data_IF_374082213812
#
_entry.id   IF_374082213812
#
_cell.length_a   1.000
_cell.length_b   1.000
_cell.length_c   1.000
_cell.angle_alpha   90.00
_cell.angle_beta   90.00
_cell.angle_gamma   90.00
#
_symmetry.space_group_name_H-M   'P 1'
#
loop_
_entity.id
_entity.type
_entity.pdbx_description
1 polymer ?
#
# COMPACT_ATOMS: atom_id res chain seq x y z
N UNK A 1 -1.66 1.14 5.41
CA UNK A 1 -2.89 0.61 6.43
C UNK A 1 -3.47 -0.47 6.42
N UNK A 2 -3.37 -1.54 7.08
CA UNK A 2 -3.56 -3.19 7.08
C UNK A 2 -3.34 -3.56 8.58
N UNK A 3 -4.00 -4.30 8.78
CA UNK A 3 -4.18 -4.75 10.17
C UNK A 3 -2.72 -5.53 10.27
N UNK A 4 -1.95 -5.57 11.03
CA UNK A 4 -0.52 -6.24 11.72
C UNK A 4 -0.81 -7.93 11.76
N UNK A 5 -0.76 -8.05 10.26
CA UNK A 5 -1.09 -9.43 10.34
C UNK A 5 0.20 -10.07 9.33
N UNK A 6 1.38 -11.14 9.42
CA UNK A 6 1.53 -12.10 9.00
C UNK A 6 1.64 -12.11 7.51
N UNK A 7 0.50 -12.32 6.60
CA UNK A 7 -0.24 -12.08 5.38
C UNK A 7 0.56 -10.50 4.68
N UNK A 8 0.55 -9.76 5.65
CA UNK A 8 0.87 -8.30 4.72
C UNK A 8 2.01 -8.04 4.55
N UNK A 9 2.95 -9.20 4.61
CA UNK A 9 4.85 -9.28 4.52
C UNK A 9 5.54 -7.57 4.97
N UNK A 10 5.09 -7.88 6.41
CA UNK A 10 5.63 -6.51 7.30
C UNK A 10 6.87 -6.83 7.71
N UNK A 11 7.37 -7.97 7.83
CA UNK A 11 8.59 -8.55 7.80
C UNK A 11 9.72 -7.95 6.87
N UNK A 12 9.51 -7.95 5.30
CA UNK A 12 10.04 -7.29 4.38
C UNK A 12 9.82 -5.74 4.02
N UNK A 13 8.90 -5.08 4.33
CA UNK A 13 8.65 -3.69 4.51
C UNK A 13 9.80 -3.25 6.01
N UNK A 14 9.53 -3.50 6.96
CA UNK A 14 10.95 -3.78 8.29
C UNK A 14 11.86 -3.96 7.55
N UNK A 15 12.41 -4.33 6.98
CA UNK A 15 13.73 -5.01 6.43
C UNK A 15 14.26 -3.92 5.13
N UNK A 16 13.55 -3.77 4.39
CA UNK A 16 13.76 -2.59 3.57
C UNK A 16 13.94 -1.92 3.70
N UNK A 17 13.07 -1.01 4.91
CA UNK A 17 13.26 0.60 5.44
C UNK A 17 14.29 0.60 6.06
N UNK A 18 15.19 -0.59 6.94
CA UNK A 18 16.42 -0.38 7.97
C UNK A 18 17.13 -0.49 6.51
N UNK A 19 17.33 -1.01 5.61
CA UNK A 19 18.44 -1.01 4.28
C UNK A 19 18.52 0.01 3.88
N UNK A 20 17.18 1.18 3.59
CA UNK A 20 17.02 2.16 2.81
C UNK A 20 18.03 3.46 4.06
N UNK A 21 17.43 3.80 5.40
CA UNK A 21 17.98 4.31 6.17
C UNK A 21 19.62 3.83 6.65
N UNK A 22 20.17 2.85 6.54
CA UNK A 22 21.36 2.53 6.52
C UNK A 22 22.45 3.49 4.99
N UNK A 23 21.53 3.41 4.11
CA UNK A 23 22.02 4.12 2.58
C UNK A 23 21.32 6.09 2.86
N UNK A 24 21.32 6.47 4.21
CA UNK A 24 20.96 7.63 4.33
C UNK A 24 19.57 7.95 3.80
N UNK A 25 19.11 7.57 3.09
CA UNK A 25 17.81 7.78 2.34
C UNK A 25 16.58 7.97 3.59
N UNK A 26 16.37 9.57 3.38
CA UNK A 26 15.16 10.09 4.50
C UNK A 26 13.49 9.59 4.41
N UNK A 27 13.01 9.06 5.46
CA UNK A 27 11.25 9.02 5.12
C UNK A 27 10.85 8.90 6.56
N UNK A 28 9.46 9.17 6.68
CA UNK A 28 8.78 8.29 8.04
C UNK A 28 7.69 7.27 7.62
N UNK A 29 8.17 6.69 8.45
CA UNK A 29 6.80 5.57 7.73
C UNK A 29 5.60 5.49 8.98
N UNK A 30 4.32 5.48 8.32
CA UNK A 30 3.37 5.51 9.03
C UNK A 30 2.40 4.10 9.32
N UNK A 31 3.13 3.20 10.10
CA UNK A 31 2.24 2.33 10.26
C UNK A 31 0.81 2.28 11.10
N UNK A 32 -0.40 2.25 10.06
CA UNK A 32 -1.52 2.50 10.72
C UNK A 32 -2.36 0.83 10.59
N UNK A 33 -2.73 0.22 11.59
CA UNK A 33 -3.40 -0.62 12.10
C UNK A 33 -3.48 -1.80 13.33
N UNK A 34 -4.11 -2.40 13.38
CA UNK A 34 -3.72 -3.59 14.67
C UNK A 34 -4.73 -4.75 14.52
N UNK A 35 -4.28 -5.63 14.98
CA UNK A 35 -4.57 -7.32 14.97
C UNK A 35 -5.07 -7.54 16.23
N UNK A 36 -6.02 -7.01 16.70
CA UNK A 36 -6.71 -7.64 18.47
C UNK A 36 -6.84 -9.30 18.48
N UNK A 37 -6.74 -10.29 17.34
CA UNK A 37 -6.70 -11.18 17.32
C UNK A 37 -5.67 -11.84 17.29
N UNK A 38 -4.87 -11.42 17.05
CA UNK A 38 -3.18 -11.93 16.96
C UNK A 38 -2.14 -10.98 17.96
N UNK A 39 -2.28 -10.30 18.97
CA UNK A 39 -1.65 -9.59 19.82
C UNK A 39 -0.24 -10.14 19.84
N UNK A 40 0.08 -11.37 19.90
CA UNK A 40 1.34 -11.91 19.89
C UNK A 40 2.22 -11.12 18.73
N UNK A 41 1.95 -11.59 17.69
CA UNK A 41 2.55 -10.76 16.18
C UNK A 41 2.25 -9.38 15.83
N UNK A 42 1.19 -8.74 16.53
CA UNK A 42 1.36 -7.16 16.89
C UNK A 42 2.38 -6.69 17.57
N UNK A 43 2.31 -7.52 18.75
CA UNK A 43 3.71 -6.92 19.66
C UNK A 43 5.19 -7.04 19.16
N UNK A 44 5.03 -8.54 18.53
CA UNK A 44 6.65 -8.82 17.74
C UNK A 44 6.91 -7.73 16.81
N UNK A 45 6.12 -7.44 16.26
CA UNK A 45 6.39 -6.39 15.15
C UNK A 45 6.76 -4.66 15.83
N UNK A 46 5.79 -4.83 16.64
CA UNK A 46 6.42 -3.21 17.20
C UNK A 46 7.53 -3.58 17.93
N UNK A 47 7.53 -4.64 18.79
CA UNK A 47 9.44 -4.38 19.20
C UNK A 47 10.08 -4.85 18.11
N UNK A 48 10.14 -5.63 17.11
CA UNK A 48 11.28 -5.57 16.21
C UNK A 48 11.48 -3.63 15.78
N UNK A 49 10.54 -3.07 15.65
CA UNK A 49 10.48 -1.55 14.98
C UNK A 49 11.27 -1.03 16.42
N UNK A 50 11.21 -1.03 17.69
CA UNK A 50 11.45 -0.36 18.25
C UNK A 50 12.67 -0.42 18.66
N UNK A 51 13.30 -1.97 18.80
CA UNK A 51 14.73 -2.61 18.95
C UNK A 51 15.42 -2.11 17.92
N UNK A 52 14.87 -1.28 16.42
CA UNK A 52 15.90 -1.02 15.39
C UNK A 52 15.96 0.46 15.27
N UNK A 53 17.13 1.20 14.43
CA UNK A 53 17.00 2.25 14.00
C UNK A 53 15.61 3.15 13.15
N UNK A 54 14.61 1.64 13.03
CA UNK A 54 13.40 2.90 12.60
C UNK A 54 12.34 2.99 13.75
N UNK A 55 12.58 2.91 14.78
CA UNK A 55 12.06 3.41 16.55
C UNK A 55 11.67 5.10 15.82
N UNK A 56 12.60 5.71 15.28
CA UNK A 56 12.99 7.46 15.56
C UNK A 56 11.77 7.78 14.12
N UNK A 57 11.80 6.82 13.23
CA UNK A 57 11.29 7.34 12.35
C UNK A 57 10.21 6.52 11.51
N UNK A 58 9.32 5.98 12.91
CA UNK A 58 7.59 5.51 12.40
C UNK A 58 7.05 5.67 13.94
N UNK A 59 5.70 5.83 13.07
CA UNK A 59 4.67 6.01 14.43
C UNK A 59 3.80 4.98 13.69
N UNK A 60 3.41 4.15 14.85
CA UNK A 60 2.57 2.84 14.88
C UNK A 60 1.08 4.07 15.83
N UNK A 61 0.02 3.98 14.88
CA UNK A 61 -0.90 4.22 15.03
C UNK A 61 -2.10 3.72 15.96
N UNK A 62 -1.94 2.12 15.55
CA UNK A 62 -3.18 1.58 16.09
C UNK A 62 -3.98 1.74 14.60
N UNK A 63 -5.06 0.74 14.50
CA UNK A 63 -6.12 1.30 14.32
C UNK A 63 -7.02 2.06 13.84
N UNK A 64 -7.17 3.00 12.39
CA UNK A 64 -7.93 4.43 12.11
C UNK A 64 -9.06 4.07 11.15
N UNK A 65 -9.73 4.94 11.21
CA UNK A 65 -10.85 5.15 10.75
C UNK A 65 -11.13 6.73 10.53
N UNK A 66 -12.57 6.10 9.36
CA UNK A 66 -13.05 8.43 9.02
C UNK A 66 -11.88 8.83 8.40
N UNK A 67 -11.98 10.31 8.88
CA UNK A 67 -11.08 11.14 8.28
C UNK A 67 -9.91 11.28 8.44
N UNK A 68 -9.42 10.45 10.03
CA UNK A 68 -7.59 10.42 10.09
C UNK A 68 -7.40 9.03 8.82
N UNK A 69 -7.92 8.49 8.44
CA UNK A 69 -7.79 7.27 7.70
C UNK A 69 -7.68 8.06 6.53
N UNK A 70 -8.45 9.04 6.03
CA UNK A 70 -8.39 9.88 4.74
C UNK A 70 -7.02 10.27 5.26
N UNK A 71 -7.34 11.63 5.63
CA UNK A 71 -6.24 12.62 5.78
C UNK A 71 -4.31 11.83 5.46
N UNK A 72 -4.19 10.86 6.57
CA UNK A 72 -3.00 10.23 6.52
C UNK A 72 -3.03 9.37 4.70
N UNK A 73 -3.91 9.02 4.10
CA UNK A 73 -3.70 8.69 2.52
C UNK A 73 -3.64 9.82 1.83
N UNK A 74 -4.30 11.02 2.31
CA UNK A 74 -4.06 12.15 1.42
C UNK A 74 -2.57 12.82 1.48
N UNK A 75 -2.06 12.81 2.60
CA UNK A 75 -0.48 13.42 3.16
C UNK A 75 0.45 12.13 2.73
N UNK A 76 0.20 11.26 2.78
CA UNK A 76 1.45 9.92 1.90
C UNK A 76 1.97 10.34 1.13
N UNK A 77 3.19 10.52 0.61
CA UNK A 77 3.93 10.14 -0.32
C UNK A 77 3.57 9.21 -1.52
N UNK A 78 3.54 7.68 -0.85
CA UNK A 78 3.14 6.75 -0.96
C UNK A 78 2.54 5.35 -0.47
N UNK A 79 1.92 4.82 -1.00
CA UNK A 79 1.18 3.70 -0.21
C UNK A 79 1.61 2.33 -0.12
N UNK A 80 2.55 1.31 1.05
CA UNK A 80 2.94 -0.01 0.88
C UNK A 80 2.00 -0.96 0.81
N UNK A 81 2.14 -1.72 0.13
CA UNK A 81 1.14 -3.29 0.66
C UNK A 81 1.96 -4.10 0.43
N UNK A 82 2.85 -4.69 0.71
CA UNK A 82 3.77 -6.03 0.36
C UNK A 82 2.92 -7.39 0.37
N UNK A 83 1.96 -7.70 0.44
CA UNK A 83 0.90 -8.64 0.84
C UNK A 83 1.32 -10.07 0.32
N UNK A 84 1.40 -11.31 1.22
CA UNK A 84 1.79 -12.67 0.28
C UNK A 84 0.11 -12.72 -0.53
N UNK A 85 -1.22 -12.28 0.11
CA UNK A 85 -2.45 -12.69 -0.57
C UNK A 85 -3.23 -11.69 -0.13
N UNK A 86 -4.21 -10.98 -1.04
CA UNK A 86 -5.06 -10.21 -0.76
C UNK A 86 -6.17 -10.35 -1.83
N UNK A 87 -7.46 -10.09 -1.59
CA UNK A 87 -8.47 -10.63 -2.75
C UNK A 87 -8.71 -9.79 -3.52
N UNK A 88 -8.15 -7.99 -2.52
CA UNK A 88 -8.86 -7.38 -3.65
C UNK A 88 -7.43 -6.15 -3.61
N UNK A 89 -7.48 -5.61 -2.15
CA UNK A 89 -6.79 -4.87 -1.58
C UNK A 89 -7.65 -3.45 -1.77
N UNK A 90 -8.47 -3.69 -0.77
CA UNK A 90 -9.59 -1.83 -0.77
C UNK A 90 -8.85 -1.07 0.04
N UNK A 91 -7.28 -0.70 0.83
CA UNK A 91 -6.66 -0.14 1.35
C UNK A 91 -5.90 0.65 -0.19
N UNK A 92 -6.11 -0.22 -0.80
CA UNK A 92 -4.46 -0.24 -2.19
C UNK A 92 -5.75 1.01 -2.70
N UNK A 93 -6.74 0.47 -2.97
CA UNK A 93 -8.14 1.04 -4.00
C UNK A 93 -8.24 2.65 -3.38
N UNK A 94 -8.06 2.43 -2.06
CA UNK A 94 -8.38 4.15 -1.27
C UNK A 94 -7.37 4.96 -1.18
N UNK A 95 -6.14 4.27 -1.26
CA UNK A 95 -4.86 5.21 -1.56
C UNK A 95 -4.68 5.80 -2.79
N UNK A 96 -5.53 4.42 -3.86
CA UNK A 96 -5.21 5.39 -5.23
C UNK A 96 -6.06 6.28 -5.39
N UNK A 97 -7.74 6.21 -4.72
CA UNK A 97 -8.92 7.21 -4.90
C UNK A 97 -8.08 8.57 -4.06
N UNK A 98 -6.98 8.40 -3.26
CA UNK A 98 -6.66 9.84 -2.72
C UNK A 98 -5.23 10.88 -4.10
N UNK A 99 -5.41 9.89 -4.78
CA UNK A 99 -4.37 10.51 -6.21
C UNK A 99 -2.98 9.53 -4.85
N UNK A 100 -2.63 8.86 -4.14
CA UNK A 100 -1.17 8.19 -3.47
C UNK A 100 -0.73 7.45 -4.27
N UNK A 101 0.25 7.51 -4.72
CA UNK A 101 0.90 5.83 -5.79
C UNK A 101 1.19 4.98 -4.86
N UNK A 102 0.85 3.70 -5.44
CA UNK A 102 0.75 2.81 -4.51
C UNK A 102 2.16 1.82 -4.97
N UNK A 103 2.82 1.27 -3.32
CA UNK A 103 4.00 0.05 -3.89
C UNK A 103 3.48 -0.90 -3.19
N UNK A 104 3.07 -2.13 -4.28
CA UNK A 104 2.28 -3.57 -3.92
C UNK A 104 3.03 -4.65 -4.32
N UNK A 105 2.75 -5.71 -3.78
CA UNK A 105 3.17 -7.25 -5.05
C UNK A 105 1.95 -7.40 -5.23
N UNK A 106 3.06 -8.78 -6.24
CA UNK A 106 1.66 -9.40 -7.31
C UNK A 106 0.98 -10.43 -6.31
N UNK A 107 1.26 -10.40 -4.96
CA UNK A 107 0.02 -10.95 -3.95
C UNK A 107 -1.32 -9.83 -3.89
N UNK A 108 -1.30 -9.19 -4.24
CA UNK A 108 -2.87 -7.93 -4.13
C UNK A 108 -3.30 -8.45 -5.64
N UNK A 109 -4.38 -8.59 -5.41
CA UNK A 109 -5.19 -9.08 -6.52
C UNK A 109 -5.41 -7.88 -7.74
N UNK A 110 -5.47 -6.57 -6.89
CA UNK A 110 -5.02 -5.24 -8.25
C UNK A 110 -3.98 -4.92 -8.99
N UNK A 111 -3.24 -5.68 -8.73
CA UNK A 111 -1.38 -5.65 -9.11
C UNK A 111 -1.56 -5.00 -11.11
N UNK A 112 -2.41 -6.29 -11.78
CA UNK A 112 -2.21 -5.88 -13.10
C UNK A 112 -2.34 -5.11 -13.59
N UNK A 113 -3.70 -3.94 -12.85
CA UNK A 113 -4.42 -2.98 -13.19
C UNK A 113 -3.26 -1.79 -12.94
N UNK A 114 -3.09 -1.98 -11.76
CA UNK A 114 -1.85 -1.10 -11.00
C UNK A 114 -0.54 -0.94 -12.24
N UNK A 115 -0.29 -2.14 -12.61
CA UNK A 115 0.61 -1.92 -13.92
C UNK A 115 0.55 -1.61 -15.08
N UNK A 116 -0.43 -1.77 -15.19
CA UNK A 116 -0.98 -1.14 -16.69
C UNK A 116 -1.17 -0.16 -16.60
N UNK A 117 -1.62 0.54 -15.55
CA UNK A 117 -2.36 2.17 -15.79
C UNK A 117 -1.20 2.85 -14.93
N UNK A 118 0.43 2.24 -14.86
CA UNK A 118 1.06 3.00 -14.55
C UNK A 118 1.34 3.64 -13.03
N UNK A 119 0.22 3.08 -12.13
CA UNK A 119 -0.56 3.64 -11.22
C UNK A 119 0.67 3.55 -9.77
N UNK A 120 1.27 3.28 -9.89
CA UNK A 120 2.42 2.51 -8.96
C UNK A 120 3.56 1.70 -9.19
N UNK A 121 3.70 1.00 -8.03
CA UNK A 121 4.98 0.13 -8.26
C UNK A 121 4.63 -1.38 -7.97
N UNK A 122 4.98 -2.30 -9.08
CA UNK A 122 4.55 -3.72 -8.38
C UNK A 122 6.16 -4.67 -8.24
N UNK A 123 6.21 -4.86 -7.04
CA UNK A 123 7.18 -5.97 -6.93
C UNK A 123 7.21 -7.52 -6.58
N UNK A 124 8.19 -8.00 -6.78
CA UNK A 124 8.27 -9.46 -6.02
C UNK A 124 7.81 -9.26 -4.43
N UNK A 125 7.93 -10.50 -3.84
CA UNK A 125 8.08 -10.57 -2.19
C UNK A 125 9.33 -11.35 -2.16
N UNK A 126 10.26 -9.90 -2.17
CA UNK A 126 11.50 -9.85 -1.62
C UNK A 126 12.42 -8.95 -1.47
N UNK A 127 12.95 -8.65 -0.58
CA UNK A 127 13.57 -7.45 0.43
C UNK A 127 13.96 -6.43 -0.35
N UNK A 128 15.00 -7.06 -1.83
CA UNK A 128 15.46 -6.11 -2.29
C UNK A 128 14.71 -5.58 -3.70
N UNK A 129 13.85 -6.29 -3.93
CA UNK A 129 13.28 -5.47 -4.87
C UNK A 129 11.78 -4.40 -4.16
N UNK A 130 11.86 -4.56 -3.07
CA UNK A 130 10.73 -3.78 -2.37
C UNK A 130 11.67 -2.32 -2.12
N UNK A 131 13.22 -2.58 -1.50
CA UNK A 131 13.82 -1.44 -1.37
C UNK A 131 14.12 -1.22 -2.34
N UNK A 132 14.58 -1.42 -3.70
CA UNK A 132 15.09 -0.47 -4.82
C UNK A 132 13.47 0.26 -5.24
N UNK A 133 11.80 -0.54 -4.73
CA UNK A 133 10.86 0.45 -5.50
C UNK A 133 10.63 1.35 -4.55
N UNK A 134 10.73 1.23 -3.52
CA UNK A 134 10.78 2.35 -2.43
C UNK A 134 11.93 3.40 -2.69
N UNK A 135 12.92 2.86 -3.03
CA UNK A 135 14.20 3.79 -3.33
C UNK A 135 13.59 4.71 -3.99
N UNK A 136 13.14 3.66 -5.68
CA UNK A 136 12.64 5.30 -6.71
C UNK A 136 11.63 6.02 -6.19
N UNK A 137 10.92 5.03 -6.07
CA UNK A 137 9.48 6.27 -5.06
C UNK A 137 10.11 7.32 -4.79
N UNK A 138 10.73 7.62 -3.23
CA UNK A 138 11.39 8.40 -2.92
C UNK A 138 12.09 9.42 -3.58
N UNK A 139 13.33 9.36 -4.05
CA UNK A 139 13.94 9.68 -4.97
C UNK A 139 13.58 10.40 -6.48
N UNK A 140 11.74 10.28 -6.70
CA UNK A 140 11.77 10.32 -7.94
C UNK A 140 10.53 11.43 -7.88
N UNK A 141 10.15 12.59 -7.18
CA UNK A 141 8.60 13.45 -6.79
C UNK A 141 8.28 13.30 -7.82
N UNK A 142 8.69 13.35 -9.19
CA UNK A 142 8.08 14.08 -10.81
C UNK A 142 7.39 12.63 -11.01
N UNK A 143 7.83 11.49 -10.85
CA UNK A 143 7.43 10.31 -11.00
C UNK A 143 6.14 10.04 -9.91
N UNK A 144 6.67 10.24 -8.68
CA UNK A 144 5.52 9.77 -8.20
C UNK A 144 4.83 10.64 -8.15
N UNK A 145 4.07 11.85 -8.67
CA UNK A 145 3.14 12.42 -8.62
C UNK A 145 2.52 12.22 -9.91
N UNK A 146 3.49 11.57 -10.93
CA UNK A 146 2.29 11.41 -12.18
C UNK A 146 1.61 9.92 -11.90
N UNK A 147 2.16 8.93 -11.11
CA UNK A 147 1.93 7.42 -10.87
C UNK A 147 0.55 7.75 -9.91
N UNK A 148 0.93 9.40 -9.37
CA UNK A 148 -0.71 9.30 -8.24
C UNK A 148 -1.77 9.77 -9.21
N UNK A 149 -1.53 10.26 -10.72
CA UNK A 149 -2.77 11.16 -10.98
C UNK A 149 -3.13 9.86 -12.03
N UNK A 150 -2.28 8.60 -12.11
CA UNK A 150 -2.65 7.41 -12.94
C UNK A 150 -2.98 6.31 -11.82
N UNK A 151 -2.90 6.46 -10.62
CA UNK A 151 -3.84 6.11 -9.70
C UNK A 151 -4.88 6.37 -9.30
N UNK A 152 -5.04 7.58 -9.03
CA UNK A 152 -6.55 8.26 -9.27
C UNK A 152 -6.99 8.37 -10.25
N UNK A 153 -7.29 7.90 -11.66
CA UNK A 153 -7.73 7.96 -13.19
C UNK A 153 -7.99 6.48 -13.56
N UNK A 154 -7.17 5.29 -12.65
CA UNK A 154 -7.26 3.85 -12.49
C UNK A 154 -8.81 3.34 -11.82
N UNK A 155 -8.71 4.15 -10.52
CA UNK A 155 -10.21 3.93 -9.47
C UNK A 155 -11.13 4.46 -10.30
N UNK A 156 -11.20 6.05 -10.93
CA UNK A 156 -12.33 6.28 -11.56
C UNK A 156 -12.78 5.85 -12.34
N UNK A 157 -12.16 5.29 -13.60
CA UNK A 157 -12.09 4.23 -14.51
C UNK A 157 -12.73 2.85 -14.29
N UNK A 158 -12.29 2.43 -12.84
CA UNK A 158 -12.40 1.10 -13.08
C UNK A 158 -13.02 0.62 -11.77
N UNK A 159 -12.75 1.49 -10.56
CA UNK A 159 -13.56 0.75 -9.34
C UNK A 159 -14.37 2.06 -8.91
N UNK A 160 -14.39 3.07 -9.30
CA UNK A 160 -15.74 3.98 -9.18
C UNK A 160 -16.96 3.26 -8.52
N UNK A 161 -18.02 3.36 -7.67
CA UNK A 161 -19.40 3.21 -7.56
C UNK A 161 -20.24 2.89 -8.89
N UNK A 162 -20.10 4.54 -10.09
CA UNK A 162 -20.20 4.64 -11.09
C UNK A 162 -19.90 3.27 -12.03
N UNK A 163 -18.62 3.05 -12.08
CA UNK A 163 -17.70 2.20 -12.72
C UNK A 163 -18.49 0.44 -12.56
N UNK A 164 -18.21 0.46 -11.14
CA UNK A 164 -18.90 -0.99 -11.00
C UNK A 164 -20.30 -1.13 -11.40
N UNK A 165 -21.11 -0.26 -10.91
CA UNK A 165 -22.47 -0.59 -11.19
C UNK A 165 -22.65 -0.92 -12.28
N UNK A 166 -21.97 0.00 -13.46
CA UNK A 166 -22.09 -0.46 -15.28
C UNK A 166 -21.05 -1.85 -15.53
N UNK A 167 -20.06 -2.26 -14.91
CA UNK A 167 -19.55 -3.33 -15.79
C UNK A 167 -20.61 -4.59 -14.82
N UNK A 168 -21.46 -4.25 -13.42
CA UNK A 168 -21.99 -5.36 -13.42
C UNK A 168 -23.55 -5.58 -14.03
N UNK A 169 -24.43 -4.35 -14.46
CA UNK A 169 -25.31 -4.37 -15.38
C UNK A 169 -24.87 -5.10 -17.06
N UNK A 170 -23.75 -4.42 -17.37
CA UNK A 170 -23.07 -5.39 -18.95
C UNK A 170 -23.09 -7.37 -18.51
N UNK A 171 -22.55 -7.38 -17.07
CA UNK A 171 -22.08 -8.63 -16.89
C UNK A 171 -23.96 -9.50 -16.80
N UNK A 172 -24.53 -8.76 -16.23
CA UNK A 172 -26.10 -9.26 -15.98
C UNK A 172 -26.80 -9.22 -18.09
N UNK A 173 -26.52 -8.40 -18.68
CA UNK A 173 -26.93 -8.45 -20.04
C UNK A 173 -26.22 -9.45 -20.38
N UNK A 174 -25.07 -9.71 -20.29
CA UNK A 174 -24.24 -10.98 -20.87
C UNK A 174 -25.29 -12.05 -21.00
N UNK A 175 -25.48 -12.50 -19.89
CA UNK A 175 -25.85 -13.95 -19.24
C UNK A 175 -27.52 -14.22 -20.08
N UNK A 176 -28.34 -12.77 -20.19
CA UNK A 176 -29.49 -13.03 -20.96
C UNK A 176 -29.60 -13.07 -22.59
N UNK A 177 -27.93 -13.14 -23.04
CA UNK A 177 -27.86 -13.50 -24.51
C UNK A 177 -27.30 -14.80 -24.49
#
# INVERSE_FOLDING_TARGET
>A
MSRIDPKKGLNFLIEATEKLLKKGIKFHLVLAGSNPQDPVYEEKIKQQINDSSLAKYTTITGFVQGDLKLGLLQDADMFILPSYYENFGIAVAEAMATGTPVIISEGVYIWPDVKNYDAGWVTTLDVDALTQAIETAILSPEIREERGKKAYQLVKDKYSWSAIAQQVIEAYHNLNN
#
